data_IF_701874505212
#
_entry.id   IF_701874505212
#
_cell.length_a   1.000
_cell.length_b   1.000
_cell.length_c   1.000
_cell.angle_alpha   90.00
_cell.angle_beta   90.00
_cell.angle_gamma   90.00
#
_symmetry.space_group_name_H-M   'P 1'
#
loop_
_entity.id
_entity.type
_entity.pdbx_description
1 polymer ?
#
# COMPACT_ATOMS: atom_id res chain seq x y z
N UNK A 1 -18.61 -25.24 -30.95
CA UNK A 1 -17.74 -23.97 -31.27
C UNK A 1 -17.98 -22.76 -30.59
N UNK A 2 -17.58 -21.84 -30.00
CA UNK A 2 -17.51 -20.77 -29.35
C UNK A 2 -19.18 -19.76 -28.64
N UNK A 3 -19.06 -20.26 -27.51
CA UNK A 3 -19.73 -19.78 -26.49
C UNK A 3 -18.48 -18.94 -25.65
N UNK A 4 -18.21 -17.53 -26.32
CA UNK A 4 -17.14 -16.84 -25.35
C UNK A 4 -17.26 -15.53 -26.10
N UNK A 5 -17.73 -14.53 -24.89
CA UNK A 5 -17.20 -13.77 -24.65
C UNK A 5 -17.91 -12.48 -24.09
N UNK A 6 -18.85 -12.05 -24.35
CA UNK A 6 -19.98 -11.14 -23.90
C UNK A 6 -20.85 -11.17 -22.41
N UNK A 7 -20.98 -12.25 -21.76
CA UNK A 7 -21.70 -12.71 -20.56
C UNK A 7 -20.93 -12.40 -18.92
N UNK A 8 -19.57 -11.61 -19.04
CA UNK A 8 -19.44 -11.26 -17.64
C UNK A 8 -19.19 -9.78 -17.32
N UNK A 9 -20.27 -8.92 -18.24
CA UNK A 9 -20.49 -7.66 -17.66
C UNK A 9 -21.78 -6.95 -16.84
N UNK A 10 -22.25 -8.11 -16.45
CA UNK A 10 -23.68 -8.12 -15.76
C UNK A 10 -23.99 -8.66 -14.14
N UNK A 11 -22.63 -8.30 -13.50
CA UNK A 11 -22.83 -7.58 -11.98
C UNK A 11 -22.36 -6.47 -11.65
N UNK A 12 -23.35 -5.26 -11.40
CA UNK A 12 -23.48 -4.25 -10.57
C UNK A 12 -21.50 -3.65 -10.16
N UNK A 13 -21.18 -2.67 -10.94
CA UNK A 13 -19.88 -2.05 -10.51
C UNK A 13 -19.50 -1.46 -9.73
N UNK A 14 -20.48 -1.31 -8.39
CA UNK A 14 -20.77 -0.53 -7.25
C UNK A 14 -20.15 -1.13 -5.76
N UNK A 15 -19.76 -3.05 -5.95
CA UNK A 15 -19.59 -3.46 -4.56
C UNK A 15 -18.08 -3.60 -4.30
N UNK A 16 -16.90 -3.96 -5.78
CA UNK A 16 -15.78 -3.57 -5.13
C UNK A 16 -14.97 -2.49 -4.46
N UNK A 17 -15.36 -1.39 -4.27
CA UNK A 17 -14.89 -0.22 -3.22
C UNK A 17 -15.42 -0.54 -1.66
N UNK A 18 -16.73 -0.77 -1.63
CA UNK A 18 -17.53 -1.13 -0.60
C UNK A 18 -16.83 -1.95 0.34
N UNK A 19 -16.83 -3.26 -0.33
CA UNK A 19 -15.98 -4.26 -0.03
C UNK A 19 -14.73 -4.49 0.45
N UNK A 20 -13.93 -3.59 -0.06
CA UNK A 20 -12.27 -3.29 -0.30
C UNK A 20 -12.07 -2.37 1.13
N UNK A 21 -13.30 -1.40 1.35
CA UNK A 21 -13.54 -0.73 2.85
C UNK A 21 -13.71 -1.00 4.08
N UNK A 22 -14.90 -2.37 3.73
CA UNK A 22 -14.94 -3.08 4.49
C UNK A 22 -14.00 -3.92 5.52
N UNK A 23 -12.95 -4.56 4.30
CA UNK A 23 -11.80 -5.30 4.36
C UNK A 23 -10.82 -4.42 5.27
N UNK A 24 -10.59 -3.29 5.18
CA UNK A 24 -9.60 -2.05 5.30
C UNK A 24 -10.33 -1.78 6.79
N UNK A 25 -11.33 -1.78 7.10
CA UNK A 25 -11.49 -0.77 8.60
C UNK A 25 -11.72 -2.23 9.19
N UNK A 26 -12.10 -3.32 9.41
CA UNK A 26 -11.84 -4.78 9.68
C UNK A 26 -10.31 -5.13 10.21
N UNK A 27 -9.55 -5.16 9.44
CA UNK A 27 -8.35 -5.02 9.30
C UNK A 27 -7.87 -4.10 10.14
N UNK A 28 -7.99 -2.67 10.13
CA UNK A 28 -7.96 -2.11 11.14
C UNK A 28 -8.04 -2.32 12.82
N UNK A 29 -9.40 -2.64 12.57
CA UNK A 29 -9.73 -2.94 14.31
C UNK A 29 -9.02 -4.44 14.59
N UNK A 30 -8.71 -5.41 13.61
CA UNK A 30 -7.82 -6.68 14.19
C UNK A 30 -6.55 -6.38 14.35
N UNK A 31 -6.47 -5.25 13.51
CA UNK A 31 -4.36 -4.78 14.54
C UNK A 31 -4.54 -4.12 15.70
N UNK A 32 -5.57 -3.79 16.23
CA UNK A 32 -6.05 -2.53 17.08
C UNK A 32 -5.68 -3.71 18.23
N UNK A 33 -6.73 -5.12 18.20
CA UNK A 33 -6.68 -6.53 18.98
C UNK A 33 -5.35 -7.34 19.20
N UNK A 34 -4.13 -7.18 18.72
CA UNK A 34 -3.11 -7.49 18.54
C UNK A 34 -3.16 -8.82 17.35
N UNK A 35 -4.44 -8.67 16.81
CA UNK A 35 -4.21 -9.88 15.51
C UNK A 35 -3.48 -9.24 14.39
N UNK A 36 -2.42 -9.95 14.16
CA UNK A 36 -1.33 -8.59 13.11
C UNK A 36 -1.45 -9.04 11.70
N UNK A 37 -1.88 -10.87 11.89
CA UNK A 37 -1.17 -11.85 10.70
C UNK A 37 -2.79 -11.45 9.77
N UNK A 38 -3.80 -11.50 10.62
CA UNK A 38 -5.62 -11.08 10.25
C UNK A 38 -5.47 -10.21 9.64
N UNK A 39 -5.26 -9.21 10.33
CA UNK A 39 -4.77 -7.45 9.89
C UNK A 39 -4.46 -7.39 8.80
N UNK A 40 -3.50 -8.05 8.08
CA UNK A 40 -2.25 -8.09 7.23
C UNK A 40 -3.08 -8.44 5.97
N UNK A 41 -3.50 -9.87 6.25
CA UNK A 41 -4.46 -10.69 5.59
C UNK A 41 -5.86 -9.51 4.63
N UNK A 42 -6.64 -9.01 5.74
CA UNK A 42 -7.64 -8.54 5.24
C UNK A 42 -7.39 -6.55 4.60
N UNK A 43 -6.27 -6.11 5.11
CA UNK A 43 -5.78 -4.83 4.49
C UNK A 43 -4.28 -5.42 3.02
N UNK A 44 -4.42 -6.22 2.67
CA UNK A 44 -3.96 -6.41 1.41
C UNK A 44 -4.46 -7.20 0.39
N UNK A 45 -5.63 -7.59 0.49
CA UNK A 45 -6.71 -7.74 0.01
C UNK A 45 -7.80 -6.89 -0.43
N UNK A 46 -7.82 -5.71 0.64
CA UNK A 46 -8.65 -4.60 0.44
C UNK A 46 -7.20 -3.38 -0.64
N UNK A 47 -6.32 -3.94 -0.58
CA UNK A 47 -5.42 -3.01 -1.37
C UNK A 47 -5.27 -3.99 -2.75
N UNK A 48 -5.64 -5.20 -2.96
CA UNK A 48 -5.36 -6.15 -4.37
C UNK A 48 -6.98 -5.44 -5.27
N UNK A 49 -7.99 -5.42 -4.55
CA UNK A 49 -9.24 -5.18 -4.87
C UNK A 49 -9.21 -3.49 -5.48
N UNK A 50 -8.79 -2.61 -5.02
CA UNK A 50 -8.70 -1.37 -5.15
C UNK A 50 -7.44 -1.23 -6.64
N UNK A 51 -6.36 -2.30 -6.22
CA UNK A 51 -5.64 -2.26 -7.93
C UNK A 51 -6.41 -2.89 -8.50
N UNK A 52 -6.77 -4.22 -8.72
CA UNK A 52 -7.53 -4.57 -9.87
C UNK A 52 -9.04 -3.35 -10.21
N UNK A 53 -9.46 -2.72 -9.67
CA UNK A 53 -10.28 -1.34 -9.77
C UNK A 53 -9.59 -0.20 -10.65
N UNK A 54 -8.35 -0.41 -10.94
CA UNK A 54 -8.08 0.99 -11.63
C UNK A 54 -7.31 1.87 -10.68
N UNK A 55 -7.39 1.75 -8.92
CA UNK A 55 -7.40 3.05 -7.95
C UNK A 55 -5.77 2.45 -7.59
N UNK A 56 -4.43 2.21 -8.15
CA UNK A 56 -3.61 2.05 -7.35
C UNK A 56 -3.08 3.21 -6.93
N UNK A 57 -3.27 4.08 -7.59
CA UNK A 57 -2.74 6.18 -7.47
C UNK A 57 -3.68 6.51 -6.96
N UNK A 58 -5.00 6.00 -6.06
CA UNK A 58 -5.89 6.75 -5.16
C UNK A 58 -5.48 7.15 -4.05
N UNK A 59 -5.59 8.20 -3.15
CA UNK A 59 -5.14 9.01 -1.84
C UNK A 59 -6.30 7.09 -1.16
N UNK A 60 -7.24 6.84 -1.16
CA UNK A 60 -7.59 5.47 -0.52
C UNK A 60 -6.58 4.45 -0.51
N UNK A 61 -5.87 4.00 -1.46
CA UNK A 61 -5.14 2.75 -1.88
C UNK A 61 -3.71 3.21 -0.96
N UNK A 62 -3.30 4.54 -1.16
CA UNK A 62 -1.93 5.19 -0.77
C UNK A 62 -2.05 4.46 0.99
N UNK A 63 -3.12 5.29 1.76
CA UNK A 63 -3.56 5.11 2.90
C UNK A 63 -3.53 3.72 3.65
N UNK A 64 -4.07 2.60 3.03
CA UNK A 64 -4.03 0.80 2.84
C UNK A 64 -2.45 0.99 3.07
N UNK A 65 -2.05 1.06 2.00
CA UNK A 65 -0.36 0.80 2.21
C UNK A 65 0.45 1.52 3.14
N UNK A 66 -0.09 2.65 3.63
CA UNK A 66 0.68 3.07 4.56
C UNK A 66 0.53 2.24 6.12
N UNK A 67 -0.79 1.59 6.25
CA UNK A 67 -0.86 0.78 7.17
C UNK A 67 -0.22 -0.87 7.22
N UNK A 68 -0.25 -1.11 5.62
CA UNK A 68 0.40 -2.31 5.53
C UNK A 68 1.98 -2.44 5.94
N UNK A 69 2.41 -0.82 5.79
CA UNK A 69 4.20 -0.62 5.94
C UNK A 69 4.13 -0.55 7.83
N UNK A 70 3.09 0.07 7.99
CA UNK A 70 3.24 -0.02 9.80
C UNK A 70 3.23 -2.01 10.43
N UNK A 71 2.59 -2.50 9.89
CA UNK A 71 2.35 -3.78 10.04
C UNK A 71 3.39 -4.71 10.02
N UNK A 72 4.00 -4.65 8.72
CA UNK A 72 5.33 -5.13 8.32
C UNK A 72 6.63 -4.48 9.18
N UNK A 73 6.62 -3.46 9.58
CA UNK A 73 7.91 -2.61 10.64
C UNK A 73 7.56 -3.11 12.21
N UNK A 74 6.25 -3.79 12.43
CA UNK A 74 6.07 -4.04 14.13
C UNK A 74 6.79 -6.08 13.76
N UNK A 75 6.12 -6.21 12.64
CA UNK A 75 6.78 -7.84 12.47
C UNK A 75 7.80 -8.15 11.98
N UNK A 76 9.03 -6.98 12.35
CA UNK A 76 10.30 -7.14 11.95
C UNK A 76 10.20 -7.33 10.47
N UNK A 77 9.47 -7.47 9.11
CA UNK A 77 9.73 -7.45 7.62
C UNK A 77 10.04 -6.41 7.05
N UNK A 78 11.18 -6.03 7.47
CA UNK A 78 11.68 -5.12 6.90
C UNK A 78 12.34 -4.90 5.38
N UNK A 79 12.55 -5.69 4.72
CA UNK A 79 13.07 -6.25 3.53
C UNK A 79 11.47 -6.86 2.54
N UNK A 80 10.54 -7.13 2.76
CA UNK A 80 9.24 -6.83 2.54
C UNK A 80 8.69 -5.23 2.36
N UNK A 81 8.99 -4.27 3.78
CA UNK A 81 8.53 -3.07 3.81
C UNK A 81 9.20 -2.41 2.63
N UNK A 82 10.50 -2.41 2.57
CA UNK A 82 11.32 -1.60 1.77
C UNK A 82 10.81 -2.06 0.09
N UNK A 83 10.65 -3.13 -0.41
CA UNK A 83 10.19 -3.52 -1.49
C UNK A 83 8.77 -3.27 -1.78
N UNK A 84 8.06 -3.31 -1.32
CA UNK A 84 6.90 -2.34 -1.49
C UNK A 84 7.14 -0.48 -1.04
N UNK A 85 8.25 -0.17 -0.38
CA UNK A 85 7.57 1.19 -0.35
C UNK A 85 8.34 1.75 -1.96
N UNK A 86 9.64 1.22 -2.40
CA UNK A 86 10.52 1.50 -3.78
C UNK A 86 9.46 1.15 -4.75
N UNK A 87 8.48 0.59 -4.47
CA UNK A 87 7.61 0.48 -5.89
C UNK A 87 6.69 1.71 -5.87
N UNK A 88 5.89 2.00 -4.52
CA UNK A 88 4.74 3.02 -4.27
C UNK A 88 5.43 4.36 -4.36
N UNK A 89 6.91 4.86 -4.01
CA UNK A 89 6.48 6.31 -3.92
C UNK A 89 6.85 6.97 -5.08
N UNK A 90 7.05 6.29 -6.38
CA UNK A 90 7.13 7.06 -7.56
C UNK A 90 6.03 7.76 -7.94
N UNK A 91 4.50 6.58 -7.97
CA UNK A 91 3.40 6.79 -8.43
C UNK A 91 2.77 7.82 -7.12
N UNK A 92 3.22 7.67 -5.50
CA UNK A 92 2.51 8.58 -4.75
C UNK A 92 3.03 10.29 -5.24
N UNK A 93 4.23 10.60 -5.78
CA UNK A 93 4.74 11.68 -5.99
C UNK A 93 3.83 12.24 -6.63
N UNK A 94 3.95 11.58 -8.10
CA UNK A 94 3.12 12.33 -9.47
C UNK A 94 1.66 12.52 -8.92
N UNK A 95 1.08 11.96 -7.80
CA UNK A 95 -0.23 12.66 -7.65
C UNK A 95 0.13 13.62 -6.42
N UNK A 96 1.25 13.86 -6.23
CA UNK A 96 1.46 14.62 -5.02
C UNK A 96 1.92 16.38 -5.70
N UNK A 97 2.18 16.63 -6.95
CA UNK A 97 2.73 17.62 -7.76
C UNK A 97 3.23 19.13 -6.72
N UNK A 98 4.09 19.23 -6.14
CA UNK A 98 4.10 20.02 -5.61
C UNK A 98 3.98 20.79 -4.23
N UNK A 99 3.27 19.61 -2.79
CA UNK A 99 3.41 20.15 -2.04
C UNK A 99 4.09 19.25 -0.98
N UNK A 100 4.70 19.40 0.12
CA UNK A 100 5.66 18.65 1.34
C UNK A 100 4.44 17.41 1.04
N UNK A 101 5.01 16.39 0.29
CA UNK A 101 3.42 15.44 0.38
C UNK A 101 3.70 14.27 1.34
N UNK A 102 2.50 13.54 0.96
CA UNK A 102 2.35 12.04 1.79
C UNK A 102 3.55 11.05 1.39
N UNK A 103 3.86 11.57 0.20
CA UNK A 103 5.33 10.92 -0.77
C UNK A 103 6.64 10.72 -0.01
N UNK A 104 7.08 12.40 0.52
CA UNK A 104 8.28 12.52 1.07
C UNK A 104 8.35 12.13 2.32
N UNK A 105 6.89 12.12 2.88
CA UNK A 105 7.31 11.34 4.85
C UNK A 105 7.06 9.63 4.67
N UNK A 106 6.46 9.35 3.64
CA UNK A 106 7.03 8.02 3.15
C UNK A 106 8.04 7.68 2.73
N UNK A 107 8.79 8.47 2.18
CA UNK A 107 10.91 8.35 1.19
C UNK A 107 11.11 8.16 2.50
N UNK A 108 11.16 9.37 3.55
CA UNK A 108 11.95 10.07 4.59
C UNK A 108 11.97 8.61 5.76
N UNK A 109 10.62 7.93 6.14
CA UNK A 109 10.23 6.86 6.88
C UNK A 109 10.96 5.64 6.25
N UNK A 110 10.91 5.58 4.84
CA UNK A 110 11.96 4.41 4.37
C UNK A 110 12.87 4.48 4.31
N UNK A 111 13.93 5.99 4.41
CA UNK A 111 15.29 6.34 4.59
C UNK A 111 15.93 5.98 6.29
N UNK A 112 14.83 6.10 7.14
CA UNK A 112 14.84 5.82 8.67
C UNK A 112 14.86 4.55 8.63
N UNK A 113 14.31 3.61 8.10
CA UNK A 113 14.35 2.11 8.77
C UNK A 113 15.23 1.83 7.22
N UNK A 114 15.85 2.16 6.67
CA UNK A 114 17.01 1.30 6.16
C UNK A 114 18.44 2.03 6.43
N UNK A 115 18.52 2.67 7.27
CA UNK A 115 19.55 3.74 7.94
C UNK A 115 19.11 2.78 9.88
N UNK A 116 18.09 2.70 10.18
CA UNK A 116 18.31 1.81 11.59
C UNK A 116 18.33 -0.38 11.17
N UNK A 117 18.52 -0.40 10.03
CA UNK A 117 18.87 -1.83 9.48
C UNK A 117 20.25 -1.76 9.06
N UNK A 118 21.16 -0.69 9.30
CA UNK A 118 22.44 -0.72 9.07
C UNK A 118 22.60 -0.34 7.52
N UNK A 119 21.73 -0.13 6.91
CA UNK A 119 22.25 -0.06 5.07
C UNK A 119 21.94 1.72 4.81
N UNK A 120 22.97 2.32 5.63
CA UNK A 120 23.51 3.45 5.80
C UNK A 120 23.26 4.20 3.55
N UNK A 121 24.25 3.37 3.32
CA UNK A 121 24.35 4.10 1.83
C UNK A 121 22.88 3.86 0.96
N UNK A 122 22.29 2.55 1.07
CA UNK A 122 21.07 2.46 0.62
C UNK A 122 20.28 3.77 0.87
N UNK A 123 20.17 3.91 2.24
CA UNK A 123 19.11 5.06 3.24
C UNK A 123 19.38 6.38 2.33
N UNK A 124 21.10 6.87 1.84
CA UNK A 124 21.48 8.34 1.39
C UNK A 124 21.03 8.17 -0.05
N UNK A 125 21.21 7.38 -1.22
CA UNK A 125 21.06 7.16 -1.96
C UNK A 125 19.30 6.85 -2.58
N UNK A 126 18.32 6.25 -1.81
CA UNK A 126 17.04 6.59 -1.89
C UNK A 126 16.91 8.19 -1.74
N UNK A 127 16.70 8.89 -0.46
CA UNK A 127 16.56 10.46 -0.34
C UNK A 127 17.27 10.87 -1.85
N UNK A 128 18.36 10.66 -2.15
CA UNK A 128 19.03 11.56 -3.40
C UNK A 128 18.14 11.62 -4.88
N UNK A 129 17.35 9.77 -4.63
CA UNK A 129 16.52 9.62 -5.77
C UNK A 129 15.19 10.34 -5.56
N UNK A 130 14.52 10.20 -4.55
CA UNK A 130 13.68 11.19 -4.29
C UNK A 130 13.53 12.16 -4.28
N UNK A 131 12.54 13.12 -5.43
CA UNK A 131 12.78 14.53 -5.44
C UNK A 131 12.34 15.44 -4.51
#
# INVERSE_FOLDING_TARGET
MMASFEDKRACSWTWPSDYADTMYHLGAVMYLEGKENDSETLIRNSISILEEGGQVESFTCLRRLRYLSRILLKSNRLTERLKMSRRRIPHIMELSKGRKSLGDVIAVNTALTLQSNGNLKEAKEFLQRAP
#
